data_IF_787222149090
#
_entry.id   IF_787222149090
#
_cell.length_a   1.000
_cell.length_b   1.000
_cell.length_c   1.000
_cell.angle_alpha   90.00
_cell.angle_beta   90.00
_cell.angle_gamma   90.00
#
_symmetry.space_group_name_H-M   'P 1'
#
loop_
_entity.id
_entity.type
_entity.pdbx_description
1 polymer ?
#
# COMPACT_ATOMS: atom_id res chain seq x y z
N UNK A 1 6.30 10.10 1.15
CA UNK A 1 7.53 9.10 1.57
C UNK A 1 7.94 7.94 0.16
N UNK A 2 8.80 7.95 0.00
CA UNK A 2 9.08 6.49 -0.95
C UNK A 2 8.85 5.52 -0.39
N UNK A 3 8.99 4.33 -0.57
CA UNK A 3 9.82 3.56 0.17
C UNK A 3 10.81 2.70 -0.40
N UNK A 4 11.68 2.21 0.41
CA UNK A 4 13.08 1.59 -0.37
C UNK A 4 12.78 0.82 -1.91
N UNK A 5 13.49 0.60 -2.44
CA UNK A 5 13.38 0.27 -3.88
C UNK A 5 12.71 0.96 -4.70
N UNK A 6 11.76 1.92 -4.35
CA UNK A 6 11.02 2.96 -5.51
C UNK A 6 11.20 4.35 -5.43
N UNK A 7 10.77 5.50 -6.53
CA UNK A 7 10.79 6.65 -6.26
C UNK A 7 12.37 7.05 -6.06
N UNK A 8 12.85 8.46 -5.51
CA UNK A 8 13.99 7.85 -4.67
C UNK A 8 14.54 7.57 -4.07
N UNK A 9 14.20 6.54 -3.11
CA UNK A 9 14.73 6.01 -2.28
C UNK A 9 15.78 5.04 -2.60
N UNK A 10 16.70 4.85 -1.84
CA UNK A 10 18.05 3.81 -1.55
C UNK A 10 17.55 2.27 -1.97
N UNK A 11 17.72 1.11 -3.03
CA UNK A 11 17.34 -0.06 -3.49
C UNK A 11 18.12 -0.18 -2.03
N UNK A 12 17.75 -1.66 -1.31
CA UNK A 12 18.42 -2.76 -0.28
C UNK A 12 19.81 -2.85 -1.20
N UNK A 13 20.17 -2.84 0.14
CA UNK A 13 21.70 -4.02 -0.25
C UNK A 13 21.38 -5.41 -1.35
N UNK A 14 22.58 -5.99 -1.89
CA UNK A 14 22.21 -6.92 -2.74
C UNK A 14 22.31 -8.40 -1.65
N UNK A 15 21.43 -9.17 -1.91
CA UNK A 15 20.87 -10.29 -1.07
C UNK A 15 20.00 -10.15 -0.36
N UNK A 16 18.93 -8.86 -0.37
CA UNK A 16 17.92 -8.80 1.08
C UNK A 16 16.88 -8.75 0.15
N UNK A 17 15.77 -9.50 0.80
CA UNK A 17 14.73 -9.37 -0.36
C UNK A 17 13.94 -8.33 0.56
N UNK A 18 12.85 -8.13 -0.20
CA UNK A 18 11.92 -6.92 0.37
C UNK A 18 10.61 -7.57 0.48
N UNK A 19 10.42 -7.69 2.37
CA UNK A 19 9.53 -8.53 2.88
C UNK A 19 8.18 -6.83 3.29
N UNK A 20 7.17 -7.59 3.07
CA UNK A 20 6.23 -6.35 4.02
C UNK A 20 6.60 -5.66 5.04
N UNK A 21 7.20 -6.04 6.73
CA UNK A 21 7.55 -6.05 7.28
C UNK A 21 8.62 -5.11 6.97
N UNK A 22 9.40 -4.76 6.08
CA UNK A 22 10.67 -3.66 5.99
C UNK A 22 9.75 -2.53 5.87
N UNK A 23 8.85 -2.32 4.82
CA UNK A 23 8.23 -1.25 4.84
C UNK A 23 7.59 -0.73 5.96
N UNK A 24 7.04 -1.59 7.05
CA UNK A 24 6.68 -0.93 8.35
C UNK A 24 7.49 -0.16 9.06
N UNK A 25 8.73 -1.27 9.07
CA UNK A 25 10.18 -0.55 9.50
C UNK A 25 10.15 0.62 9.11
N UNK A 26 10.45 1.01 7.65
CA UNK A 26 10.69 1.89 7.25
C UNK A 26 9.86 3.69 7.50
N UNK A 27 8.58 3.24 8.09
CA UNK A 27 7.80 3.96 8.29
C UNK A 27 7.86 4.76 9.88
N UNK A 28 8.70 3.91 10.41
CA UNK A 28 9.29 4.09 11.81
C UNK A 28 10.67 4.46 12.33
N UNK A 29 11.33 4.30 11.08
CA UNK A 29 12.34 5.20 10.70
C UNK A 29 12.38 6.30 10.56
N UNK A 30 11.35 6.67 9.57
CA UNK A 30 10.49 8.20 9.19
C UNK A 30 10.07 8.74 10.94
N UNK A 31 9.52 8.23 11.41
CA UNK A 31 8.67 8.76 12.31
C UNK A 31 10.00 8.99 13.40
N UNK A 32 10.82 7.75 13.47
CA UNK A 32 12.16 8.77 14.28
C UNK A 32 13.15 9.60 13.80
N UNK A 33 13.04 9.55 12.66
CA UNK A 33 13.64 10.64 12.13
C UNK A 33 13.66 12.22 12.55
N UNK A 34 12.07 12.47 11.97
CA UNK A 34 11.12 14.02 12.30
C UNK A 34 10.94 13.73 13.65
N UNK A 35 10.95 12.84 14.89
CA UNK A 35 10.80 12.78 16.29
C UNK A 35 9.10 12.84 16.19
N UNK A 36 8.75 11.59 15.46
CA UNK A 36 7.09 11.89 15.54
C UNK A 36 6.75 10.81 16.71
N UNK A 37 5.99 11.45 17.99
CA UNK A 37 5.78 10.42 18.73
C UNK A 37 4.35 9.88 18.62
N UNK A 38 3.45 10.57 18.17
CA UNK A 38 1.83 10.65 17.41
C UNK A 38 1.61 11.38 15.95
N UNK A 39 1.15 10.85 15.04
CA UNK A 39 0.70 11.61 13.95
C UNK A 39 -0.07 10.28 12.88
N UNK A 40 -0.56 10.86 12.21
CA UNK A 40 -1.70 10.14 10.93
C UNK A 40 -1.01 9.41 9.99
N UNK A 41 -1.70 8.53 9.46
CA UNK A 41 -1.04 7.85 8.04
C UNK A 41 -2.27 8.03 7.23
N UNK A 42 -2.13 8.45 5.85
CA UNK A 42 -2.84 7.76 4.60
C UNK A 42 -1.79 7.40 3.53
N UNK A 43 -2.12 5.75 3.83
CA UNK A 43 -2.07 4.98 2.73
C UNK A 43 -2.96 4.69 1.77
N UNK A 44 -2.45 4.78 0.28
CA UNK A 44 -3.16 4.09 -1.03
C UNK A 44 -2.46 2.78 -1.70
N UNK A 45 -3.38 2.23 -1.54
CA UNK A 45 -3.12 0.50 -1.87
C UNK A 45 -2.55 0.00 -1.08
N UNK A 46 -1.09 -0.66 -1.50
CA UNK A 46 0.09 -0.93 -0.78
C UNK A 46 0.29 -0.30 0.61
N UNK A 47 0.49 0.89 0.30
CA UNK A 47 0.93 1.81 1.61
C UNK A 47 -0.47 1.99 2.59
N UNK A 48 -1.74 2.02 2.04
CA UNK A 48 -2.74 1.34 3.17
C UNK A 48 -2.17 0.73 3.89
N UNK A 49 -2.14 -0.90 3.32
CA UNK A 49 -1.77 -2.06 4.03
C UNK A 49 -0.69 -2.24 5.47
N UNK A 50 0.34 -1.39 4.59
CA UNK A 50 1.16 -1.16 5.42
C UNK A 50 1.09 -0.08 6.25
N UNK A 51 0.03 1.49 6.48
CA UNK A 51 0.21 1.65 7.78
C UNK A 51 -1.03 1.35 8.16
N UNK A 52 -1.84 0.22 7.79
CA UNK A 52 -2.84 -0.54 8.71
C UNK A 52 -1.71 -2.03 9.62
N UNK A 53 -0.96 -2.09 9.29
CA UNK A 53 -0.29 -3.51 10.02
C UNK A 53 0.93 -2.14 11.10
N UNK A 54 1.16 -1.21 10.34
CA UNK A 54 1.96 -0.07 11.52
C UNK A 54 1.06 0.45 12.64
N UNK A 55 -0.69 0.69 12.61
CA UNK A 55 -1.27 1.24 13.01
C UNK A 55 -1.66 -0.22 14.45
N UNK A 56 -1.61 -1.01 13.96
CA UNK A 56 -1.46 -2.51 15.05
C UNK A 56 -0.54 -2.65 15.84
N UNK A 57 0.97 -2.38 15.45
CA UNK A 57 2.05 -2.83 15.68
C UNK A 57 2.34 -1.81 16.68
N UNK A 58 1.76 -0.39 16.82
CA UNK A 58 2.91 1.07 16.98
C UNK A 58 1.06 1.80 17.25
N UNK A 59 0.49 0.87 18.34
CA UNK A 59 -1.80 1.62 18.15
C UNK A 59 -1.15 3.40 18.82
N UNK A 60 -0.30 3.20 19.69
CA UNK A 60 -0.26 4.31 20.46
C UNK A 60 0.88 5.72 19.80
N UNK A 61 1.03 5.13 18.79
CA UNK A 61 1.89 6.35 17.69
C UNK A 61 0.56 6.74 16.64
N UNK A 62 -0.41 6.18 16.49
CA UNK A 62 -1.41 6.91 15.15
C UNK A 62 -2.46 7.39 15.83
N UNK A 63 -2.77 8.60 15.29
CA UNK A 63 -4.04 8.94 15.59
C UNK A 63 -5.33 8.63 14.45
N UNK A 64 -5.30 8.62 13.53
CA UNK A 64 -5.57 8.74 12.21
C UNK A 64 -4.77 7.57 10.85
N UNK A 65 -5.98 6.53 10.73
CA UNK A 65 -5.51 5.84 9.52
C UNK A 65 -6.43 5.81 8.59
N UNK A 66 -5.71 6.79 7.60
CA UNK A 66 -6.92 6.76 6.02
C UNK A 66 -6.41 5.81 5.00
N UNK A 67 -7.10 4.86 4.42
CA UNK A 67 -6.98 4.22 3.90
C UNK A 67 -7.97 4.27 2.60
N UNK A 68 -6.97 4.71 1.54
CA UNK A 68 -7.49 5.05 -0.16
C UNK A 68 -7.50 3.67 -1.18
N UNK A 69 -9.06 3.05 -1.20
CA UNK A 69 -8.88 2.45 -1.92
C UNK A 69 -7.95 0.80 -1.26
N UNK A 70 -7.84 0.59 -0.08
CA UNK A 70 -7.16 -0.18 -0.18
C UNK A 70 -7.59 -0.65 1.62
N UNK A 71 -7.39 -2.22 2.24
CA UNK A 71 -7.22 -2.23 3.64
C UNK A 71 -6.41 -2.59 4.25
N UNK A 72 -6.78 -2.08 5.66
CA UNK A 72 -5.31 -2.38 6.43
C UNK A 72 -4.74 -3.77 6.49
N UNK A 73 -4.96 -5.18 5.95
CA UNK A 73 -4.09 -5.98 5.51
C UNK A 73 -4.79 -6.90 4.45
N UNK A 74 -3.90 -7.52 3.72
CA UNK A 74 -4.48 -8.65 2.70
C UNK A 74 -5.09 -9.60 3.56
N UNK A 75 -6.35 -10.22 3.45
CA UNK A 75 -6.61 -11.15 3.36
C UNK A 75 -6.64 -12.51 2.98
N UNK A 76 -6.27 -13.87 3.35
CA UNK A 76 -6.48 -14.87 2.45
C UNK A 76 -7.24 -16.21 3.42
N UNK A 77 -8.40 -16.41 2.79
CA UNK A 77 -8.72 -17.72 3.47
C UNK A 77 -8.45 -18.61 3.82
N UNK A 78 -7.35 -18.98 2.74
CA UNK A 78 -6.54 -20.15 2.62
C UNK A 78 -4.82 -19.44 3.10
N UNK A 79 -4.96 -18.76 3.97
CA UNK A 79 -3.38 -18.55 4.16
C UNK A 79 -2.57 -19.34 4.91
N UNK A 80 -3.06 -20.80 5.69
CA UNK A 80 -2.88 -21.60 6.21
C UNK A 80 -1.92 -23.07 5.26
N UNK A 81 -2.72 -22.57 4.02
CA UNK A 81 -2.36 -24.21 3.56
C UNK A 81 -1.32 -23.02 2.54
N UNK A 82 -1.27 -21.60 2.54
CA UNK A 82 -0.72 -20.90 0.73
C UNK A 82 0.24 -20.65 1.96
N UNK A 83 0.23 -20.82 2.86
CA UNK A 83 1.83 -19.79 3.52
C UNK A 83 3.20 -20.42 3.31
N UNK A 84 3.19 -21.64 3.28
CA UNK A 84 5.00 -22.35 2.40
C UNK A 84 4.79 -22.17 1.17
N UNK A 85 3.67 -21.85 0.07
CA UNK A 85 3.81 -21.46 -1.27
C UNK A 85 4.28 -20.31 -1.10
N UNK A 86 4.01 -19.19 -0.86
CA UNK A 86 4.35 -17.77 -0.66
C UNK A 86 6.19 -17.29 -0.01
N UNK A 87 6.26 -18.15 0.96
CA UNK A 87 7.48 -18.32 1.66
C UNK A 87 8.30 -18.75 0.43
N UNK A 88 7.95 -20.20 -0.22
CA UNK A 88 8.92 -20.36 -1.28
C UNK A 88 9.28 -19.76 -2.47
N UNK A 89 7.91 -18.92 -2.78
CA UNK A 89 7.69 -17.61 -4.43
C UNK A 89 8.59 -16.71 -3.89
N UNK A 90 8.66 -15.88 -2.70
CA UNK A 90 9.56 -15.18 -2.72
C UNK A 90 10.71 -15.52 -2.34
N UNK A 91 11.59 -16.54 -2.15
CA UNK A 91 12.93 -16.88 -2.25
C UNK A 91 13.16 -17.33 -3.69
N UNK A 92 12.44 -17.87 -4.51
CA UNK A 92 12.63 -18.80 -5.67
C UNK A 92 12.51 -17.02 -6.26
N UNK A 93 11.96 -16.20 -6.36
CA UNK A 93 11.72 -15.21 -7.14
C UNK A 93 13.38 -14.13 -6.79
N UNK A 94 13.70 -14.43 -5.55
CA UNK A 94 15.11 -13.75 -5.15
C UNK A 94 16.14 -14.66 -5.89
N UNK A 95 16.51 -16.06 -5.81
CA UNK A 95 17.05 -16.59 -6.49
C UNK A 95 17.50 -16.33 -8.56
N UNK A 96 15.69 -15.67 -8.93
CA UNK A 96 15.45 -16.07 -10.51
C UNK A 96 16.10 -14.38 -10.35
N UNK A 97 16.13 -13.83 -9.81
CA UNK A 97 16.28 -11.84 -10.19
C UNK A 97 17.93 -12.02 -9.77
N UNK A 98 18.72 -12.82 -8.97
CA UNK A 98 19.62 -12.65 -9.08
C UNK A 98 20.96 -13.12 -9.87
N UNK A 99 20.11 -14.79 -10.46
CA UNK A 99 20.82 -15.10 -11.77
C UNK A 99 20.54 -14.40 -12.87
N UNK A 100 19.86 -13.53 -12.78
CA UNK A 100 19.35 -12.69 -14.09
C UNK A 100 20.69 -11.49 -14.63
N UNK A 101 21.21 -11.84 -15.64
CA UNK A 101 22.17 -11.17 -16.03
C UNK A 101 21.83 -9.83 -16.80
N UNK A 102 20.64 -8.95 -16.06
CA UNK A 102 20.06 -7.76 -16.62
C UNK A 102 20.82 -6.57 -16.64
N UNK A 103 21.00 -6.25 -17.95
CA UNK A 103 21.61 -4.77 -17.97
C UNK A 103 20.42 -3.57 -17.82
N UNK A 104 21.15 -2.43 -17.31
CA UNK A 104 20.21 -1.48 -17.28
C UNK A 104 19.46 -1.03 -18.18
N UNK A 105 18.24 -1.24 -17.97
CA UNK A 105 16.97 -0.95 -19.57
C UNK A 105 16.96 0.63 -19.43
N UNK A 106 17.39 1.31 -20.52
CA UNK A 106 17.25 2.53 -21.01
C UNK A 106 15.95 2.68 -21.86
N UNK A 107 14.79 3.31 -21.50
CA UNK A 107 14.16 3.24 -22.22
C UNK A 107 13.77 4.91 -22.92
N UNK A 108 13.00 5.05 -24.15
CA UNK A 108 12.14 6.63 -23.99
C UNK A 108 11.03 6.51 -22.87
N UNK A 109 10.76 8.19 -22.58
CA UNK A 109 9.85 8.22 -21.98
C UNK A 109 8.47 7.80 -22.26
N UNK A 110 8.57 7.47 -23.63
CA UNK A 110 6.85 7.56 -24.17
C UNK A 110 6.98 5.91 -23.71
N UNK A 111 7.72 4.92 -24.13
CA UNK A 111 8.02 3.43 -24.14
C UNK A 111 7.34 3.26 -22.61
N UNK A 112 8.19 3.90 -21.65
CA UNK A 112 7.79 3.68 -20.27
C UNK A 112 6.81 3.80 -19.67
N UNK A 113 5.88 5.27 -20.35
CA UNK A 113 4.22 5.61 -19.99
C UNK A 113 3.38 4.60 -20.65
N UNK A 114 3.46 4.43 -21.66
CA UNK A 114 2.90 3.41 -22.58
C UNK A 114 2.98 1.70 -21.51
N UNK A 115 4.12 1.43 -21.32
CA UNK A 115 4.29 0.12 -20.22
C UNK A 115 3.33 0.40 -19.12
N UNK A 116 3.46 1.40 -18.30
CA UNK A 116 2.90 1.97 -17.10
C UNK A 116 1.23 1.99 -17.32
N UNK A 117 1.00 2.23 -18.15
CA UNK A 117 -0.54 2.63 -18.58
C UNK A 117 -1.38 1.39 -18.53
N UNK A 118 -0.62 -0.03 -19.87
CA UNK A 118 -0.73 -1.14 -20.25
C UNK A 118 -1.04 -1.83 -19.25
N UNK A 119 -0.03 -1.96 -17.60
CA UNK A 119 -0.34 -2.53 -16.59
C UNK A 119 -1.10 -1.57 -15.45
N UNK A 120 -1.70 -0.74 -15.74
CA UNK A 120 -2.51 -0.57 -14.82
C UNK A 120 -3.77 0.94 -15.63
N UNK A 121 -4.48 0.30 -16.45
CA UNK A 121 -5.48 0.82 -17.30
C UNK A 121 -6.62 1.34 -16.17
N UNK A 122 -6.17 1.43 -14.98
CA UNK A 122 -7.34 2.43 -13.86
C UNK A 122 -6.09 3.79 -14.26
N UNK A 123 -4.89 4.10 -14.64
CA UNK A 123 -4.43 5.62 -14.60
C UNK A 123 -4.72 5.91 -15.98
N UNK A 124 -4.95 7.26 -15.69
CA UNK A 124 -4.84 8.15 -16.63
C UNK A 124 -3.84 8.97 -17.29
N UNK A 125 -3.34 8.96 -18.55
CA UNK A 125 -2.16 9.54 -18.96
C UNK A 125 -1.57 10.49 -18.49
N UNK A 126 -1.97 11.74 -17.81
CA UNK A 126 -1.66 12.26 -16.81
C UNK A 126 -0.68 12.21 -15.89
N UNK A 127 -1.91 11.26 -14.35
CA UNK A 127 -1.27 10.31 -13.69
C UNK A 127 0.02 9.38 -14.03
N UNK A 128 -0.18 8.85 -14.96
CA UNK A 128 1.34 8.10 -15.16
C UNK A 128 2.44 8.58 -15.74
N UNK A 129 2.19 10.35 -16.28
CA UNK A 129 3.24 11.35 -16.38
C UNK A 129 4.40 11.57 -14.59
N UNK A 130 2.90 11.72 -14.07
CA UNK A 130 3.14 12.49 -12.72
C UNK A 130 3.87 11.29 -11.73
N UNK A 131 3.68 9.90 -12.24
CA UNK A 131 4.13 9.21 -11.77
C UNK A 131 5.82 8.45 -12.11
N UNK A 132 6.30 8.87 -13.88
CA UNK A 132 7.03 8.55 -13.96
C UNK A 132 8.05 9.80 -14.14
N UNK A 133 7.60 10.64 -13.82
CA UNK A 133 8.53 12.19 -13.39
C UNK A 133 9.07 11.77 -11.98
N UNK A 134 8.44 11.21 -10.80
CA UNK A 134 9.71 10.55 -9.58
C UNK A 134 9.86 9.03 -9.53
N UNK A 135 9.32 8.49 -11.14
CA UNK A 135 9.99 7.02 -10.64
C UNK A 135 10.94 6.45 -11.98
N UNK A 136 11.22 7.75 -12.45
CA UNK A 136 12.49 7.59 -13.20
C UNK A 136 13.80 8.33 -13.00
N UNK A 137 14.57 8.28 -13.81
CA UNK A 137 15.95 9.29 -13.71
C UNK A 137 16.20 9.34 -15.33
N UNK A 138 16.96 10.42 -15.70
CA UNK A 138 17.21 10.96 -17.21
C UNK A 138 18.73 10.46 -17.46
N UNK A 139 18.60 9.76 -18.03
CA UNK A 139 20.11 9.64 -19.17
C UNK A 139 20.34 10.12 -20.65
N UNK A 140 21.08 9.77 -20.64
CA UNK A 140 21.58 10.88 -21.98
C UNK A 140 21.18 10.08 -22.90
N UNK A 141 20.70 9.18 -23.65
CA UNK A 141 19.53 8.67 -24.30
C UNK A 141 18.09 7.94 -24.21
N UNK A 142 17.83 8.27 -23.08
CA UNK A 142 16.32 8.13 -22.45
C UNK A 142 15.79 8.17 -20.41
N UNK A 143 15.55 7.27 -20.44
CA UNK A 143 14.92 6.94 -18.83
C UNK A 143 14.93 5.55 -18.63
N UNK A 144 15.59 5.63 -17.09
CA UNK A 144 15.42 4.66 -16.35
C UNK A 144 14.54 4.64 -15.36
N UNK A 145 13.76 3.31 -14.90
CA UNK A 145 12.45 2.76 -14.15
C UNK A 145 13.75 2.73 -12.84
N UNK A 146 13.33 3.68 -11.59
CA UNK A 146 13.98 4.22 -10.21
C UNK A 146 13.49 2.64 -9.38
N UNK A 147 12.28 1.81 -9.91
CA UNK A 147 12.25 0.91 -9.21
C UNK A 147 13.08 -0.35 -9.24
N UNK A 148 13.13 -1.00 -8.07
CA UNK A 148 13.80 -2.38 -7.87
C UNK A 148 13.57 -3.22 -8.24
N UNK A 149 14.01 -4.01 -9.32
CA UNK A 149 13.33 -5.27 -10.16
C UNK A 149 13.31 -6.11 -9.31
N UNK A 150 13.75 -6.72 -8.02
CA UNK A 150 13.29 -7.24 -7.00
C UNK A 150 11.75 -7.09 -6.57
N UNK A 151 11.51 -5.82 -6.73
CA UNK A 151 9.76 -5.42 -7.04
C UNK A 151 8.88 -5.67 -7.95
N UNK A 152 9.82 -6.91 -8.77
CA UNK A 152 8.82 -6.67 -10.25
C UNK A 152 7.57 -7.46 -10.13
N UNK A 153 7.31 -8.61 -9.03
CA UNK A 153 6.12 -9.07 -8.57
C UNK A 153 6.26 -8.79 -7.25
N UNK A 154 5.23 -7.44 -6.79
CA UNK A 154 5.22 -7.66 -5.85
C UNK A 154 4.56 -8.00 -4.71
N UNK A 155 3.67 -8.75 -5.37
CA UNK A 155 2.99 -9.83 -4.81
C UNK A 155 3.90 -10.89 -3.48
N UNK A 156 5.15 -10.93 -4.19
CA UNK A 156 6.19 -11.53 -2.95
C UNK A 156 6.22 -11.03 -2.19
N UNK A 157 5.83 -9.67 -1.67
CA UNK A 157 6.76 -8.94 -0.71
C UNK A 157 5.23 -8.37 0.18
N UNK A 158 4.12 -8.86 -0.14
CA UNK A 158 2.69 -9.12 0.48
C UNK A 158 3.29 -10.17 1.64
N UNK A 159 2.39 -9.59 2.74
CA UNK A 159 1.74 -10.67 4.13
C UNK A 159 0.26 -10.81 3.89
N UNK A 160 -0.43 -12.11 3.66
CA UNK A 160 -1.26 -12.19 3.86
C UNK A 160 -1.50 -12.86 5.27
N UNK A 161 -2.84 -12.35 5.41
CA UNK A 161 -3.26 -12.87 7.18
C UNK A 161 -4.68 -13.42 7.11
N UNK A 162 -5.03 -14.59 7.85
CA UNK A 162 -6.48 -15.44 8.08
C UNK A 162 -7.54 -14.69 8.40
N UNK A 163 -8.39 -14.68 8.70
CA UNK A 163 -9.41 -14.17 9.24
C UNK A 163 -9.53 -13.83 10.31
N UNK A 164 -9.13 -15.08 11.32
CA UNK A 164 -8.61 -14.94 12.84
C UNK A 164 -7.39 -14.30 13.37
N UNK A 165 -6.33 -13.76 12.52
CA UNK A 165 -5.50 -13.06 12.68
C UNK A 165 -5.94 -11.30 12.27
N UNK A 166 -6.54 -11.57 11.53
CA UNK A 166 -6.63 -9.73 10.59
C UNK A 166 -8.31 -9.96 12.15
N UNK A 167 -9.10 -10.23 12.94
CA UNK A 167 -9.61 -10.01 13.74
C UNK A 167 -9.16 -9.66 15.38
N UNK A 168 -7.94 -10.76 15.13
CA UNK A 168 -6.80 -10.45 16.56
C UNK A 168 -6.20 -9.04 16.64
N UNK A 169 -5.68 -8.59 15.19
CA UNK A 169 -5.03 -7.35 14.72
C UNK A 169 -5.54 -6.22 14.63
N UNK A 170 -7.01 -6.09 14.51
CA UNK A 170 -8.18 -5.25 14.68
C UNK A 170 -8.16 -5.18 15.99
N UNK A 171 -8.80 -5.54 16.55
CA UNK A 171 -8.91 -5.53 18.53
C UNK A 171 -7.48 -4.60 19.06
N UNK A 172 -6.67 -4.18 18.08
CA UNK A 172 -5.71 -3.67 19.21
C UNK A 172 -5.17 -2.30 18.11
N UNK A 173 -6.07 -2.53 17.50
CA UNK A 173 -6.27 -1.01 16.42
C UNK A 173 -6.75 0.14 17.71
N UNK A 174 -5.55 1.02 17.53
CA UNK A 174 -6.62 2.22 18.64
C UNK A 174 -6.83 3.53 17.39
N UNK A 175 -6.14 3.88 16.17
CA UNK A 175 -6.31 4.57 15.27
C UNK A 175 -8.21 4.86 15.39
N UNK A 176 -8.50 6.16 15.07
CA UNK A 176 -9.87 6.33 14.11
C UNK A 176 -9.29 6.12 12.44
N UNK A 177 -9.85 5.50 11.91
CA UNK A 177 -10.18 4.87 10.43
C UNK A 177 -11.10 5.34 9.83
N UNK A 178 -10.74 6.11 8.25
CA UNK A 178 -11.37 6.27 7.51
C UNK A 178 -10.93 4.82 6.33
N UNK A 179 -11.87 4.89 5.39
CA UNK A 179 -11.74 3.64 4.27
C UNK A 179 -12.41 4.48 3.20
N UNK A 180 -11.90 4.74 2.58
CA UNK A 180 -12.62 5.48 1.46
C UNK A 180 -12.13 4.22 0.26
N UNK A 181 -13.86 3.41 -0.52
CA UNK A 181 -13.71 2.89 -1.49
C UNK A 181 -13.80 3.38 -2.71
N UNK A 182 -13.22 2.34 -3.89
CA UNK A 182 -13.60 3.44 -4.90
C UNK A 182 -14.56 2.13 -5.73
N UNK A 183 -15.74 2.82 -6.36
CA UNK A 183 -16.67 1.78 -6.63
C UNK A 183 -16.16 0.75 -7.99
N UNK A 184 -15.50 1.41 -8.81
CA UNK A 184 -14.23 0.61 -9.97
C UNK A 184 -12.87 0.40 -9.10
N UNK A 185 -12.71 0.43 -7.80
CA UNK A 185 -11.53 -0.34 -7.39
C UNK A 185 -11.36 -1.98 -7.16
N UNK A 186 -10.05 -1.81 -6.80
CA UNK A 186 -9.87 -3.65 -6.50
C UNK A 186 -10.55 -4.19 -5.70
N UNK A 187 -11.05 -5.41 -5.41
CA UNK A 187 -11.60 -6.40 -4.45
C UNK A 187 -10.75 -7.04 -4.31
N UNK A 188 -9.69 -7.83 -5.00
CA UNK A 188 -8.84 -8.64 -5.03
C UNK A 188 -7.46 -7.98 -5.33
N UNK A 189 -6.23 -8.30 -4.82
CA UNK A 189 -4.72 -7.59 -4.70
C UNK A 189 -3.97 -8.12 -5.97
N UNK A 190 -4.87 -9.53 -6.07
CA UNK A 190 -4.48 -10.68 -7.39
C UNK A 190 -5.11 -10.54 -8.26
N UNK A 191 -6.12 -9.40 -8.77
CA UNK A 191 -7.31 -9.35 -9.74
C UNK A 191 -7.65 -10.96 -10.20
N UNK A 192 -7.21 -11.77 -9.33
CA UNK A 192 -7.38 -13.12 -9.85
C UNK A 192 -9.01 -13.17 -10.13
N UNK A 193 -9.47 -12.67 -8.53
CA UNK A 193 -11.22 -13.09 -8.51
C UNK A 193 -11.38 -11.76 -7.72
N UNK A 194 -11.50 -10.78 -8.64
CA UNK A 194 -11.86 -9.48 -8.35
C UNK A 194 -13.39 -9.17 -8.58
N UNK A 195 -14.29 -10.24 -8.63
CA UNK A 195 -15.69 -10.52 -8.32
C UNK A 195 -15.49 -10.60 -7.41
N UNK A 196 -15.14 -11.17 -6.47
CA UNK A 196 -15.69 -11.45 -5.23
C UNK A 196 -14.96 -11.06 -3.89
N UNK A 197 -15.76 -10.39 -3.72
CA UNK A 197 -16.33 -9.04 -2.63
C UNK A 197 -16.23 -9.66 -0.88
N UNK A 198 -16.24 -10.96 -1.06
CA UNK A 198 -16.64 -11.38 0.30
C UNK A 198 -15.29 -10.44 1.16
N UNK A 199 -14.01 -10.96 1.02
CA UNK A 199 -13.17 -10.54 1.87
C UNK A 199 -13.29 -9.41 2.33
N UNK A 200 -13.41 -8.32 0.99
CA UNK A 200 -13.74 -6.95 1.49
C UNK A 200 -14.83 -6.69 2.51
N UNK A 201 -16.22 -7.39 2.42
CA UNK A 201 -16.60 -7.16 2.98
C UNK A 201 -16.70 -7.82 4.70
N UNK A 202 -16.37 -8.69 4.82
CA UNK A 202 -15.89 -9.37 6.42
C UNK A 202 -14.46 -8.61 6.88
N UNK A 203 -13.96 -7.78 6.15
CA UNK A 203 -13.06 -7.02 6.94
C UNK A 203 -13.92 -5.81 7.15
N UNK A 204 -14.61 -4.94 6.05
CA UNK A 204 -15.03 -3.39 6.59
C UNK A 204 -16.61 -4.15 8.06
N UNK A 205 -16.81 -5.39 8.01
CA UNK A 205 -17.61 -5.40 9.12
C UNK A 205 -17.36 -5.68 9.93
N UNK A 206 -16.01 -6.49 9.94
CA UNK A 206 -14.92 -6.83 11.41
C UNK A 206 -14.81 -4.88 11.79
N UNK A 207 -14.11 -4.40 10.80
CA UNK A 207 -13.62 -3.04 11.41
C UNK A 207 -14.79 -2.36 12.03
N UNK A 208 -16.42 -2.04 11.35
CA UNK A 208 -17.31 -1.96 11.86
C UNK A 208 -17.81 -2.00 13.57
N UNK A 209 -17.56 -3.27 13.32
CA UNK A 209 -18.17 -4.29 14.35
C UNK A 209 -17.08 -3.50 16.06
N UNK A 210 -15.74 -3.71 15.45
CA UNK A 210 -14.85 -3.82 16.61
C UNK A 210 -14.32 -2.07 17.20
N UNK A 211 -14.26 -1.24 16.09
CA UNK A 211 -14.20 -0.11 15.91
C UNK A 211 -15.20 1.29 16.21
N UNK A 212 -16.00 0.55 15.97
CA UNK A 212 -17.22 1.22 16.30
C UNK A 212 -17.48 2.85 15.69
N UNK A 213 -17.62 4.02 16.24
CA UNK A 213 -17.67 5.03 16.15
C UNK A 213 -16.49 5.64 15.62
N UNK A 214 -14.70 4.89 16.23
CA UNK A 214 -13.35 4.89 15.29
C UNK A 214 -13.79 4.67 14.13
N UNK A 215 -14.51 4.43 13.34
CA UNK A 215 -14.47 3.84 12.02
C UNK A 215 -15.57 4.47 10.90
N UNK A 216 -14.64 4.85 9.86
CA UNK A 216 -15.96 5.61 8.89
C UNK A 216 -15.36 4.31 7.42
N UNK A 217 -16.52 4.10 6.70
CA UNK A 217 -16.80 3.54 5.11
C UNK A 217 -17.34 4.61 4.38
N UNK A 218 -16.56 4.77 3.37
CA UNK A 218 -17.29 5.90 2.43
C UNK A 218 -16.98 5.26 1.12
N UNK A 219 -18.17 4.96 0.01
CA UNK A 219 -17.68 4.30 -1.14
C UNK A 219 -17.93 5.56 -2.10
N UNK A 220 -16.97 6.00 -2.90
CA UNK A 220 -16.82 6.86 -4.24
C UNK A 220 -16.87 6.29 -5.69
N UNK A 221 -17.64 7.13 -6.43
CA UNK A 221 -17.49 6.88 -7.68
C UNK A 221 -15.94 7.23 -8.41
N UNK A 222 -15.35 5.99 -9.30
CA UNK A 222 -13.98 6.06 -9.54
C UNK A 222 -13.55 4.68 -9.36
N UNK A 223 -12.11 4.56 -10.09
CA UNK A 223 -11.44 3.37 -9.72
C UNK A 223 -10.01 3.23 -8.59
N UNK A 224 -9.48 2.20 -9.01
CA UNK A 224 -8.20 2.32 -7.69
C UNK A 224 -7.31 3.67 -7.40
N UNK A 225 -6.98 4.60 -8.74
CA UNK A 225 -6.40 5.83 -8.67
C UNK A 225 -7.46 6.60 -8.41
N UNK A 226 -8.30 6.72 -8.27
CA UNK A 226 -9.20 7.44 -8.00
C UNK A 226 -8.90 8.75 -7.19
N UNK A 227 -7.85 8.82 -6.50
CA UNK A 227 -6.92 10.12 -5.13
C UNK A 227 -6.31 10.66 -6.48
N UNK A 228 -6.05 10.17 -7.22
CA UNK A 228 -5.06 11.17 -8.75
C UNK A 228 -5.88 11.44 -9.76
N UNK A 229 -6.91 10.53 -9.74
CA UNK A 229 -7.52 10.75 -11.62
C UNK A 229 -8.71 11.95 -10.70
N UNK A 230 -9.34 11.82 -10.20
CA UNK A 230 -10.07 12.71 -9.36
C UNK A 230 -10.21 13.21 -7.68
N UNK A 231 -8.85 13.74 -7.46
CA UNK A 231 -8.70 14.28 -6.30
C UNK A 231 -9.77 15.34 -5.03
N UNK A 232 -10.88 15.78 -6.13
CA UNK A 232 -11.39 16.40 -5.42
C UNK A 232 -12.63 15.60 -5.00
N UNK A 233 -13.05 14.40 -5.19
CA UNK A 233 -13.41 13.38 -4.54
C UNK A 233 -13.09 13.19 -3.22
N UNK A 234 -11.75 12.71 -3.11
CA UNK A 234 -11.15 12.54 -2.04
C UNK A 234 -11.29 13.00 -0.76
N UNK A 235 -10.40 14.56 -1.45
CA UNK A 235 -9.73 15.59 -0.47
C UNK A 235 -10.59 16.06 0.49
N UNK A 236 -12.05 16.13 0.19
CA UNK A 236 -13.16 16.70 0.88
C UNK A 236 -13.35 16.22 1.77
N UNK A 237 -13.34 14.61 1.84
CA UNK A 237 -14.27 13.46 2.57
C UNK A 237 -12.88 13.17 3.59
N UNK A 238 -11.68 13.21 3.14
CA UNK A 238 -10.26 12.95 4.14
C UNK A 238 -10.29 14.47 5.04
N UNK A 239 -10.62 15.58 4.36
CA UNK A 239 -10.84 16.58 5.21
C UNK A 239 -11.66 16.84 6.39
N UNK A 240 -12.68 16.50 6.26
CA UNK A 240 -13.68 16.69 7.20
C UNK A 240 -13.62 15.43 8.04
N UNK A 241 -13.19 14.02 7.70
CA UNK A 241 -12.84 13.13 8.75
C UNK A 241 -11.41 13.85 9.68
N UNK A 242 -10.21 14.16 9.12
CA UNK A 242 -9.45 14.56 9.94
C UNK A 242 -9.79 16.14 10.51
N UNK A 243 -11.07 16.78 10.51
CA UNK A 243 -11.87 17.74 11.39
C UNK A 243 -12.35 17.74 12.47
N UNK A 244 -13.38 16.73 11.86
CA UNK A 244 -13.91 15.55 12.78
C UNK A 244 -13.55 14.86 14.24
N UNK A 245 -12.74 14.35 14.33
CA UNK A 245 -12.17 14.01 15.42
C UNK A 245 -11.15 14.63 16.06
N UNK A 246 -12.06 14.67 17.59
CA UNK A 246 -10.70 15.26 18.20
C UNK A 246 -9.16 14.83 18.23
N UNK A 247 -8.54 15.49 18.23
CA UNK A 247 -6.78 15.40 18.84
C UNK A 247 -6.77 14.89 19.64
N UNK A 248 -6.54 13.79 20.18
CA UNK A 248 -6.85 12.70 21.06
C UNK A 248 -5.35 13.34 21.57
N UNK A 249 -5.73 14.56 23.18
CA UNK A 249 -4.66 14.78 23.74
C UNK A 249 -3.41 13.63 24.20
N UNK A 250 -2.58 14.20 23.82
CA UNK A 250 -0.94 13.61 24.48
C UNK A 250 -1.66 12.73 25.73
N UNK A 251 -1.78 11.22 25.77
CA UNK A 251 -1.65 10.64 27.69
C UNK A 251 -0.06 10.92 27.92
N UNK A 252 0.42 12.24 28.50
CA UNK A 252 1.43 12.69 29.14
C UNK A 252 1.77 10.80 30.23
#
# INVERSE_FOLDING_TARGET
MDFGGHGLSSHYSPGLPYYHHNFVSEVRRVAAAFKWTRFSLLGHSFGGTVGGMFACIFPEMVDQLILLDSTPFFLDSNETENILTYKRRNMEHMFQVEASQNSLRVSSLEEMLQGLLNKNSHLNKECGELLLQRGTTKMATGVVLNRDRRLSVPEHSFDFVSKEMFVHFIRRLQANVLLVKATQGYYDVRRANDENKEPLFFMVDTLRTILKERFQYVEIPGNHYVHMNNQHLVAGIVSAFLQSQPRTASRL
#
